data_IF_677657204616
#
_entry.id   IF_677657204616
#
_cell.length_a   1.000
_cell.length_b   1.000
_cell.length_c   1.000
_cell.angle_alpha   90.00
_cell.angle_beta   90.00
_cell.angle_gamma   90.00
#
_symmetry.space_group_name_H-M   'P 1'
#
loop_
_entity.id
_entity.type
_entity.pdbx_description
1 polymer ?
#
# COMPACT_ATOMS: atom_id res chain seq x y z
N UNK A 1 -39.86 -14.09 -45.76
CA UNK A 1 -41.35 -14.78 -45.52
C UNK A 1 -42.01 -14.96 -44.48
N UNK A 2 -43.27 -14.39 -43.93
CA UNK A 2 -44.82 -13.79 -43.29
C UNK A 2 -45.07 -15.40 -42.92
N UNK A 3 -45.25 -15.25 -41.50
CA UNK A 3 -45.81 -16.75 -40.50
C UNK A 3 -46.82 -17.53 -41.70
N UNK A 4 -47.81 -16.91 -42.27
CA UNK A 4 -48.57 -17.65 -43.65
C UNK A 4 -47.83 -18.38 -44.38
N UNK A 5 -47.11 -17.74 -45.29
CA UNK A 5 -46.47 -18.02 -45.92
C UNK A 5 -45.36 -19.66 -45.22
N UNK A 6 -44.96 -19.40 -44.51
CA UNK A 6 -44.25 -20.74 -43.73
C UNK A 6 -45.10 -21.69 -43.20
N UNK A 7 -46.35 -21.02 -42.44
CA UNK A 7 -47.50 -22.57 -42.49
C UNK A 7 -47.94 -23.33 -43.81
N UNK A 8 -48.29 -22.67 -45.31
CA UNK A 8 -48.78 -23.11 -46.27
C UNK A 8 -47.39 -23.87 -46.52
N UNK A 9 -46.36 -23.89 -46.46
CA UNK A 9 -44.90 -24.55 -46.93
C UNK A 9 -45.21 -25.97 -46.07
N UNK A 10 -45.09 -25.82 -44.92
CA UNK A 10 -45.14 -26.98 -44.30
C UNK A 10 -46.56 -27.64 -44.39
N UNK A 11 -47.46 -27.54 -44.10
CA UNK A 11 -49.04 -28.05 -44.62
C UNK A 11 -48.57 -28.86 -45.80
N UNK A 12 -48.34 -27.99 -46.78
CA UNK A 12 -48.09 -28.81 -48.15
C UNK A 12 -47.08 -29.68 -48.42
N UNK A 13 -46.05 -30.01 -47.26
CA UNK A 13 -44.63 -31.13 -47.67
C UNK A 13 -45.60 -31.98 -46.15
N UNK A 14 -46.43 -31.66 -45.24
CA UNK A 14 -47.31 -32.59 -44.61
C UNK A 14 -48.51 -33.48 -45.32
N UNK A 15 -48.88 -33.09 -46.70
CA UNK A 15 -49.86 -33.38 -46.85
C UNK A 15 -49.32 -33.99 -48.82
N UNK A 16 -48.23 -33.58 -48.96
CA UNK A 16 -47.60 -34.15 -50.01
C UNK A 16 -47.79 -35.79 -50.92
N UNK A 17 -47.22 -35.84 -51.69
CA UNK A 17 -47.30 -37.47 -52.07
C UNK A 17 -46.54 -38.92 -51.53
N UNK A 18 -45.68 -38.42 -50.68
CA UNK A 18 -44.92 -38.99 -49.86
C UNK A 18 -45.01 -38.71 -48.57
N UNK A 19 -45.93 -38.05 -48.01
CA UNK A 19 -46.30 -37.01 -46.79
C UNK A 19 -46.48 -38.06 -45.57
N UNK A 20 -46.40 -38.02 -44.42
CA UNK A 20 -46.49 -38.56 -42.94
C UNK A 20 -48.04 -38.92 -42.87
N UNK A 21 -49.14 -37.78 -43.46
CA UNK A 21 -50.30 -38.35 -44.53
C UNK A 21 -50.98 -39.82 -45.19
N UNK A 22 -49.87 -39.31 -45.83
CA UNK A 22 -50.10 -40.68 -47.29
C UNK A 22 -49.92 -41.70 -46.44
N UNK A 23 -48.47 -41.80 -45.38
CA UNK A 23 -48.07 -42.89 -44.79
C UNK A 23 -49.02 -43.73 -43.95
N UNK A 24 -49.92 -42.74 -42.99
CA UNK A 24 -50.63 -42.96 -42.24
C UNK A 24 -52.16 -43.65 -42.58
N UNK A 25 -52.65 -43.04 -43.73
CA UNK A 25 -53.82 -43.46 -44.55
C UNK A 25 -53.54 -45.18 -45.12
N UNK A 26 -52.19 -45.44 -45.74
CA UNK A 26 -51.84 -46.42 -46.16
C UNK A 26 -51.78 -47.65 -44.75
N UNK A 27 -51.48 -47.40 -43.84
CA UNK A 27 -51.41 -48.19 -42.89
C UNK A 27 -52.52 -48.26 -42.29
N UNK A 28 -53.43 -47.08 -42.38
CA UNK A 28 -55.03 -47.55 -42.01
C UNK A 28 -55.95 -48.25 -42.50
N UNK A 29 -55.48 -48.23 -44.01
CA UNK A 29 -56.46 -49.15 -44.80
C UNK A 29 -55.84 -50.86 -44.80
N UNK A 30 -54.69 -50.80 -44.81
CA UNK A 30 -53.90 -51.97 -44.65
C UNK A 30 -54.42 -52.75 -43.27
N UNK A 31 -54.32 -52.09 -42.04
CA UNK A 31 -55.48 -52.28 -40.85
C UNK A 31 -56.63 -52.94 -41.10
N UNK A 32 -57.58 -51.62 -41.81
CA UNK A 32 -58.74 -52.59 -42.31
C UNK A 32 -59.38 -53.56 -42.82
N UNK A 33 -58.28 -54.00 -43.49
CA UNK A 33 -57.88 -55.05 -44.59
C UNK A 33 -58.14 -56.68 -43.79
N UNK A 34 -57.27 -56.06 -42.71
CA UNK A 34 -57.04 -57.26 -41.33
C UNK A 34 -57.60 -57.09 -40.20
N UNK A 35 -58.70 -56.25 -40.25
CA UNK A 35 -59.89 -56.72 -39.21
C UNK A 35 -61.09 -56.37 -39.48
N UNK A 36 -61.93 -57.44 -39.54
CA UNK A 36 -63.57 -57.36 -40.01
C UNK A 36 -64.28 -56.57 -39.38
N UNK A 37 -63.77 -54.96 -39.54
CA UNK A 37 -64.68 -54.03 -38.94
C UNK A 37 -66.32 -53.81 -40.33
N UNK A 38 -67.25 -53.52 -39.43
CA UNK A 38 -68.11 -53.18 -40.01
C UNK A 38 -68.10 -51.84 -40.80
N UNK A 39 -68.29 -51.54 -41.85
CA UNK A 39 -68.39 -50.18 -43.25
C UNK A 39 -68.88 -48.95 -41.82
N UNK A 40 -69.63 -48.97 -41.25
CA UNK A 40 -70.15 -47.76 -40.75
C UNK A 40 -68.66 -47.49 -39.17
N UNK A 41 -68.01 -48.75 -38.83
CA UNK A 41 -67.09 -48.59 -37.87
C UNK A 41 -65.93 -48.26 -38.94
N UNK A 42 -65.63 -48.28 -39.82
CA UNK A 42 -64.51 -47.61 -40.76
C UNK A 42 -64.95 -46.32 -41.27
N UNK A 43 -65.84 -46.02 -41.31
CA UNK A 43 -66.35 -44.88 -41.64
C UNK A 43 -65.75 -44.06 -40.63
N UNK A 44 -66.17 -44.59 -39.05
CA UNK A 44 -66.38 -43.88 -37.63
C UNK A 44 -64.59 -43.08 -37.38
N UNK A 45 -63.66 -44.69 -37.37
CA UNK A 45 -62.40 -44.07 -37.63
C UNK A 45 -61.72 -43.27 -38.49
N UNK A 46 -61.95 -43.67 -39.76
CA UNK A 46 -61.68 -42.71 -40.67
C UNK A 46 -61.79 -41.41 -40.79
N UNK A 47 -63.18 -40.78 -39.92
CA UNK A 47 -63.50 -39.79 -39.94
C UNK A 47 -63.06 -38.65 -38.42
N UNK A 48 -62.64 -39.44 -37.40
CA UNK A 48 -62.01 -39.59 -36.60
C UNK A 48 -60.57 -39.32 -36.39
N UNK A 49 -59.65 -40.06 -37.51
CA UNK A 49 -58.18 -39.79 -37.44
C UNK A 49 -58.01 -39.01 -38.43
N UNK A 50 -58.99 -38.50 -39.55
CA UNK A 50 -58.26 -37.45 -40.03
C UNK A 50 -59.28 -36.00 -39.82
N UNK A 51 -59.87 -36.45 -38.65
CA UNK A 51 -60.08 -34.54 -37.79
C UNK A 51 -59.21 -34.66 -36.27
N UNK A 52 -58.74 -35.76 -35.84
CA UNK A 52 -57.43 -35.40 -34.84
C UNK A 52 -56.09 -35.24 -35.86
N UNK A 53 -55.39 -35.94 -36.92
CA UNK A 53 -54.24 -35.20 -37.70
C UNK A 53 -54.39 -33.88 -38.59
N UNK A 54 -55.91 -33.63 -38.70
CA UNK A 54 -56.45 -32.32 -39.30
C UNK A 54 -55.94 -31.36 -38.25
N UNK A 55 -56.37 -31.48 -37.10
CA UNK A 55 -55.99 -30.49 -35.81
C UNK A 55 -54.75 -30.89 -35.22
N UNK A 56 -54.23 -31.79 -35.20
CA UNK A 56 -52.63 -31.96 -34.80
C UNK A 56 -51.88 -31.31 -35.61
N UNK A 57 -51.68 -31.64 -37.13
CA UNK A 57 -50.73 -31.14 -38.24
C UNK A 57 -51.10 -29.62 -38.02
N UNK A 58 -52.01 -28.92 -38.45
CA UNK A 58 -52.54 -27.50 -38.17
C UNK A 58 -51.99 -26.57 -36.92
N UNK A 59 -52.24 -27.27 -35.34
CA UNK A 59 -51.35 -27.05 -34.55
C UNK A 59 -49.66 -26.88 -34.73
N UNK A 60 -49.55 -28.24 -34.94
CA UNK A 60 -48.13 -28.43 -34.86
C UNK A 60 -47.21 -27.42 -35.99
N UNK A 61 -47.77 -27.42 -37.18
CA UNK A 61 -47.14 -26.75 -38.39
C UNK A 61 -47.15 -25.20 -37.73
N UNK A 62 -48.10 -24.54 -37.86
CA UNK A 62 -48.72 -22.81 -36.80
C UNK A 62 -47.36 -22.98 -35.83
N UNK A 63 -47.19 -23.40 -34.91
CA UNK A 63 -46.59 -23.41 -33.57
C UNK A 63 -44.84 -23.72 -34.36
N UNK A 64 -44.26 -24.55 -35.23
CA UNK A 64 -42.97 -24.54 -35.82
C UNK A 64 -43.19 -23.38 -36.91
N UNK A 65 -43.91 -23.05 -37.79
CA UNK A 65 -44.02 -21.76 -38.40
C UNK A 65 -43.83 -20.36 -37.30
N UNK A 66 -44.29 -20.44 -36.09
CA UNK A 66 -44.17 -19.38 -35.34
C UNK A 66 -42.65 -19.05 -34.24
N UNK A 67 -42.25 -20.41 -34.28
CA UNK A 67 -41.12 -20.29 -33.75
C UNK A 67 -40.01 -19.82 -34.42
N UNK A 68 -40.28 -20.66 -36.04
CA UNK A 68 -39.08 -20.11 -37.53
C UNK A 68 -39.25 -18.57 -37.03
N UNK A 69 -39.92 -17.97 -37.25
CA UNK A 69 -40.18 -16.54 -37.37
C UNK A 69 -40.39 -15.51 -36.40
N UNK A 70 -40.02 -16.09 -35.05
CA UNK A 70 -39.52 -15.69 -33.68
C UNK A 70 -37.92 -15.63 -34.07
N UNK A 71 -37.43 -16.69 -34.28
CA UNK A 71 -36.14 -17.02 -34.30
C UNK A 71 -35.61 -16.17 -35.86
N UNK A 72 -36.24 -16.06 -36.80
CA UNK A 72 -35.68 -14.91 -37.74
C UNK A 72 -35.36 -13.88 -37.28
N UNK A 73 -36.62 -12.99 -36.74
CA UNK A 73 -36.76 -11.98 -36.10
C UNK A 73 -35.23 -11.56 -34.99
N UNK A 74 -35.56 -12.38 -34.43
CA UNK A 74 -34.76 -12.23 -32.47
C UNK A 74 -33.34 -12.79 -32.39
N UNK A 75 -32.96 -13.57 -33.73
CA UNK A 75 -31.39 -14.60 -33.61
C UNK A 75 -30.52 -13.04 -34.35
N UNK A 76 -30.65 -12.19 -35.36
CA UNK A 76 -29.79 -10.96 -35.62
C UNK A 76 -29.62 -10.43 -34.15
N UNK A 77 -30.70 -10.16 -33.37
CA UNK A 77 -30.58 -9.39 -32.04
C UNK A 77 -29.13 -9.98 -31.55
N UNK A 78 -29.88 -11.52 -31.28
CA UNK A 78 -29.26 -12.03 -29.95
C UNK A 78 -27.75 -12.12 -30.69
N UNK A 79 -27.89 -12.56 -31.47
CA UNK A 79 -26.53 -12.91 -32.16
C UNK A 79 -25.28 -11.21 -32.00
N UNK A 80 -25.95 -10.27 -32.39
CA UNK A 80 -25.62 -8.85 -32.00
C UNK A 80 -25.12 -8.55 -30.24
N UNK A 81 -25.52 -9.10 -29.68
CA UNK A 81 -25.72 -8.85 -28.48
C UNK A 81 -24.50 -9.72 -27.54
N UNK A 82 -24.60 -11.67 -28.08
CA UNK A 82 -23.50 -12.14 -28.16
C UNK A 82 -22.29 -11.66 -28.41
N UNK A 83 -22.35 -11.12 -29.34
CA UNK A 83 -20.96 -10.58 -30.14
C UNK A 83 -20.35 -8.84 -28.97
N UNK A 84 -21.87 -8.39 -28.73
CA UNK A 84 -21.07 -7.07 -27.65
C UNK A 84 -20.67 -7.66 -26.14
N UNK A 85 -21.41 -8.59 -25.98
CA UNK A 85 -20.86 -9.06 -24.88
C UNK A 85 -19.65 -9.71 -24.66
N UNK A 86 -19.13 -10.34 -25.93
CA UNK A 86 -17.80 -11.12 -26.16
C UNK A 86 -16.71 -9.76 -26.19
N UNK A 87 -17.09 -8.79 -26.93
CA UNK A 87 -16.32 -7.70 -27.29
C UNK A 87 -15.78 -7.03 -26.02
N UNK A 88 -17.32 -6.61 -25.05
CA UNK A 88 -17.02 -6.21 -23.40
C UNK A 88 -15.71 -7.37 -22.59
N UNK A 89 -16.56 -8.51 -23.00
CA UNK A 89 -15.36 -9.40 -22.35
C UNK A 89 -14.44 -9.62 -22.45
N UNK A 90 -13.54 -9.31 -23.85
CA UNK A 90 -11.93 -9.44 -24.28
C UNK A 90 -11.42 -8.07 -23.52
N UNK A 91 -12.28 -6.50 -23.90
CA UNK A 91 -11.46 -5.41 -23.70
C UNK A 91 -11.44 -5.61 -21.53
N UNK A 92 -12.18 -6.14 -21.18
CA UNK A 92 -12.04 -6.91 -19.40
C UNK A 92 -11.15 -7.47 -19.10
N UNK A 93 -10.84 -8.55 -19.89
CA UNK A 93 -9.26 -9.78 -20.08
C UNK A 93 -8.05 -8.40 -20.36
N UNK A 94 -8.05 -7.55 -20.93
CA UNK A 94 -7.14 -7.17 -21.55
C UNK A 94 -6.83 -6.50 -20.51
N UNK A 95 -7.88 -5.46 -20.22
CA UNK A 95 -7.43 -4.81 -18.50
C UNK A 95 -6.82 -5.32 -17.18
N UNK A 96 -7.51 -6.32 -17.21
CA UNK A 96 -6.63 -7.31 -15.92
C UNK A 96 -5.51 -8.09 -16.28
N UNK A 97 -5.08 -8.04 -17.59
CA UNK A 97 -3.86 -8.15 -17.69
C UNK A 97 -3.15 -7.11 -17.69
N UNK A 98 -3.73 -5.69 -17.61
CA UNK A 98 -2.24 -4.99 -17.80
C UNK A 98 -2.28 -4.69 -16.26
N UNK A 99 -3.33 -4.67 -15.32
CA UNK A 99 -3.37 -4.27 -13.85
C UNK A 99 -1.87 -5.37 -13.15
N UNK A 100 -2.47 -6.37 -13.79
CA UNK A 100 -1.37 -7.60 -13.33
C UNK A 100 -0.23 -7.48 -13.52
N UNK A 101 0.38 -6.60 -14.80
CA UNK A 101 1.89 -6.14 -14.91
C UNK A 101 2.21 -5.42 -14.09
N UNK A 102 1.33 -4.13 -14.04
CA UNK A 102 1.42 -3.33 -12.95
C UNK A 102 1.79 -3.35 -11.39
N UNK A 103 1.02 -4.67 -11.20
CA UNK A 103 1.04 -5.08 -9.85
C UNK A 103 2.66 -5.69 -9.40
N UNK A 104 2.99 -6.84 -10.69
CA UNK A 104 4.35 -7.36 -10.43
C UNK A 104 5.48 -6.16 -10.55
N UNK A 105 5.35 -5.15 -10.98
CA UNK A 105 6.11 -4.49 -11.36
C UNK A 105 6.75 -3.51 -9.88
N UNK A 106 5.33 -3.10 -9.74
CA UNK A 106 5.28 -2.65 -7.47
C UNK A 106 5.79 -3.33 -6.66
N UNK A 107 5.59 -5.14 -7.01
CA UNK A 107 6.15 -5.71 -6.14
C UNK A 107 7.89 -5.89 -6.28
N UNK A 108 8.18 -5.50 -7.75
CA UNK A 108 9.98 -5.58 -7.84
C UNK A 108 10.16 -4.51 -7.30
N UNK A 109 9.18 -3.21 -7.40
CA UNK A 109 9.40 -2.19 -7.01
C UNK A 109 9.86 -1.85 -5.37
N UNK A 110 9.44 -2.42 -4.48
CA UNK A 110 8.84 -2.93 -3.10
C UNK A 110 10.35 -3.41 -3.05
N UNK A 111 10.82 -4.87 -3.52
CA UNK A 111 11.46 -5.50 -2.82
C UNK A 111 12.88 -4.98 -3.45
N UNK A 112 13.22 -4.06 -4.70
CA UNK A 112 14.32 -3.24 -4.81
C UNK A 112 14.76 -1.88 -3.73
N UNK A 113 13.39 -1.66 -3.24
CA UNK A 113 13.33 -0.55 -1.76
C UNK A 113 13.87 -0.91 -0.87
N UNK A 114 12.83 -1.96 -0.94
CA UNK A 114 13.84 -3.09 0.65
C UNK A 114 15.13 -3.02 0.46
N UNK A 115 15.79 -4.02 -0.26
CA UNK A 115 17.16 -4.05 -0.55
C UNK A 115 17.73 -2.63 0.06
N UNK A 116 17.74 -1.48 -1.09
CA UNK A 116 18.20 -0.34 -1.23
C UNK A 116 18.11 0.61 0.68
N UNK A 117 16.87 0.19 1.07
CA UNK A 117 17.14 0.46 2.52
C UNK A 117 17.84 -0.39 3.78
N UNK A 118 17.79 -1.90 3.36
CA UNK A 118 18.88 -2.83 4.40
C UNK A 118 20.17 -2.22 3.85
N UNK A 119 20.57 -2.11 2.23
CA UNK A 119 22.11 -2.18 2.53
C UNK A 119 22.49 -0.28 2.74
N UNK A 120 21.43 0.69 2.79
CA UNK A 120 22.33 1.84 3.32
C UNK A 120 22.09 1.89 4.68
N UNK A 121 21.38 1.03 5.48
CA UNK A 121 21.26 0.70 7.17
C UNK A 121 22.12 0.33 7.48
N UNK A 122 22.97 -1.16 6.77
CA UNK A 122 23.99 -1.67 7.01
C UNK A 122 25.83 -0.82 6.64
N UNK A 123 25.07 -0.13 5.57
CA UNK A 123 26.47 0.98 5.17
C UNK A 123 26.12 1.71 6.59
N UNK A 124 25.72 2.74 6.93
CA UNK A 124 25.81 3.69 8.03
C UNK A 124 25.91 2.90 9.05
N UNK A 125 25.09 2.13 9.55
CA UNK A 125 24.79 1.78 11.15
C UNK A 125 26.13 0.36 11.66
N UNK A 126 26.10 -0.50 10.60
CA UNK A 126 26.98 -1.89 10.27
C UNK A 126 25.80 -2.69 10.73
N UNK A 127 26.98 -4.20 10.91
CA UNK A 127 25.63 -5.32 10.95
C UNK A 127 25.35 -5.50 12.58
N UNK A 128 24.25 -5.96 12.72
CA UNK A 128 24.07 -6.53 14.47
C UNK A 128 24.37 -7.20 14.81
N UNK A 129 24.38 -7.48 15.78
CA UNK A 129 25.73 -8.45 16.38
C UNK A 129 24.59 -9.49 17.50
N UNK A 130 23.90 -8.46 18.17
CA UNK A 130 23.09 -9.24 18.98
C UNK A 130 21.57 -8.64 18.95
N UNK A 131 20.34 -9.57 18.63
CA UNK A 131 19.37 -9.01 19.32
C UNK A 131 18.66 -9.14 20.61
N UNK A 132 17.42 -8.56 20.77
CA UNK A 132 17.11 -8.83 22.20
C UNK A 132 16.17 -10.00 22.04
N UNK A 133 16.45 -10.91 23.18
CA UNK A 133 15.82 -12.11 23.36
C UNK A 133 14.52 -12.07 23.20
N UNK A 134 13.48 -11.09 23.95
CA UNK A 134 12.09 -11.05 24.21
C UNK A 134 11.56 -10.71 22.73
N UNK A 135 12.34 -9.79 22.25
CA UNK A 135 12.08 -9.15 20.77
C UNK A 135 13.01 -8.92 19.36
N UNK A 136 12.58 -10.45 18.73
CA UNK A 136 13.66 -10.72 17.57
C UNK A 136 14.05 -9.54 16.47
N UNK A 137 13.33 -8.82 16.51
CA UNK A 137 13.83 -7.32 15.92
C UNK A 137 14.15 -6.25 16.06
N UNK A 138 14.64 -6.23 17.32
CA UNK A 138 15.42 -5.12 18.01
C UNK A 138 16.55 -5.27 18.55
N UNK A 139 17.86 -4.49 17.61
CA UNK A 139 18.95 -4.77 17.96
C UNK A 139 19.60 -4.03 19.28
N UNK A 140 20.16 -4.94 20.09
CA UNK A 140 20.82 -4.32 21.50
C UNK A 140 22.09 -3.64 21.38
N UNK A 141 22.83 -4.49 20.39
CA UNK A 141 24.60 -3.94 19.66
C UNK A 141 24.61 -4.19 18.39
N UNK A 142 25.30 -3.40 17.93
CA UNK A 142 25.68 -3.65 16.76
C UNK A 142 27.56 -3.49 16.79
N UNK A 143 28.13 -4.17 15.44
CA UNK A 143 29.22 -4.97 15.50
C UNK A 143 30.38 -3.48 14.86
N UNK A 144 31.50 -3.72 15.14
CA UNK A 144 32.38 -2.40 15.00
C UNK A 144 32.75 -2.06 13.67
N UNK A 145 31.35 -1.88 12.63
CA UNK A 145 31.63 -1.59 11.56
C UNK A 145 30.64 -0.60 11.09
N UNK A 146 30.81 0.14 10.08
CA UNK A 146 29.82 1.18 9.46
C UNK A 146 30.61 2.85 9.88
N UNK A 147 29.61 3.48 9.17
CA UNK A 147 29.99 5.01 8.88
C UNK A 147 29.95 5.88 9.88
N UNK A 148 28.91 5.20 11.33
CA UNK A 148 28.75 5.86 12.26
C UNK A 148 29.38 5.76 13.11
N UNK A 149 30.12 4.63 13.55
CA UNK A 149 31.04 3.88 14.20
C UNK A 149 32.37 4.76 14.03
N UNK A 150 32.55 4.75 12.71
CA UNK A 150 34.13 5.41 12.58
C UNK A 150 34.07 6.89 12.61
N UNK A 151 32.75 7.48 12.78
CA UNK A 151 32.68 8.95 12.99
C UNK A 151 32.52 8.96 14.79
N UNK A 152 31.97 7.66 15.47
CA UNK A 152 31.72 8.23 16.75
C UNK A 152 33.11 7.97 17.35
N UNK A 153 34.39 7.48 16.62
CA UNK A 153 35.33 6.98 17.30
C UNK A 153 36.35 8.03 16.67
N UNK A 154 36.28 8.90 15.43
CA UNK A 154 36.44 10.01 15.46
C UNK A 154 36.64 11.42 16.41
N UNK A 155 35.36 11.50 16.96
CA UNK A 155 34.76 12.39 17.26
C UNK A 155 35.44 12.02 19.14
N UNK A 156 35.33 11.33 19.38
CA UNK A 156 35.97 10.85 20.91
C UNK A 156 37.12 10.72 20.77
N UNK A 157 38.15 10.41 19.40
CA UNK A 157 39.31 10.67 19.60
C UNK A 157 39.89 12.45 19.13
N UNK A 158 38.99 13.01 18.67
CA UNK A 158 38.69 14.65 18.87
C UNK A 158 38.79 14.80 20.20
N UNK A 159 37.74 14.51 20.91
CA UNK A 159 37.46 14.79 22.73
C UNK A 159 38.79 14.72 23.50
N UNK A 160 39.12 13.73 23.05
CA UNK A 160 40.55 13.29 24.35
C UNK A 160 41.87 14.27 23.18
N UNK A 161 42.18 14.09 22.30
CA UNK A 161 42.81 15.13 21.62
C UNK A 161 42.40 16.45 22.79
N UNK A 162 41.11 17.57 22.46
CA UNK A 162 41.16 17.96 22.99
C UNK A 162 41.56 19.03 24.82
N UNK A 163 40.77 17.73 25.01
CA UNK A 163 41.53 16.71 26.57
C UNK A 163 42.70 17.10 26.96
N UNK A 164 43.44 16.42 26.26
CA UNK A 164 44.80 16.83 26.01
C UNK A 164 45.57 17.85 25.95
N UNK A 165 45.25 18.68 25.22
CA UNK A 165 45.51 20.00 24.90
C UNK A 165 45.09 20.76 25.33
N UNK A 166 43.93 21.18 26.12
CA UNK A 166 43.46 21.89 27.19
C UNK A 166 44.42 21.16 28.69
N UNK A 167 44.89 20.19 28.86
CA UNK A 167 45.78 19.93 30.16
C UNK A 167 46.80 20.17 29.90
N UNK A 168 47.27 20.41 28.52
CA UNK A 168 48.87 21.01 28.15
C UNK A 168 48.87 22.53 28.10
N UNK A 169 47.75 23.29 28.01
CA UNK A 169 47.62 24.83 28.07
C UNK A 169 47.13 25.11 28.95
N UNK A 170 46.23 24.29 29.84
CA UNK A 170 45.63 25.48 31.29
C UNK A 170 46.71 24.61 32.29
N UNK A 171 47.89 22.99 32.20
CA UNK A 171 48.64 22.58 33.15
C UNK A 171 49.59 23.59 33.15
N UNK A 172 49.57 25.28 34.77
CA UNK A 172 50.97 26.10 34.60
C UNK A 172 51.90 25.33 34.45
N UNK A 173 52.81 25.05 33.97
CA UNK A 173 54.57 24.48 33.89
C UNK A 173 55.50 26.09 33.92
N UNK A 174 55.42 26.21 35.16
CA UNK A 174 56.43 27.16 35.86
C UNK A 174 57.53 26.50 35.51
N UNK A 175 58.26 26.75 34.43
CA UNK A 175 60.10 26.12 34.11
C UNK A 175 60.91 27.24 35.33
N UNK A 176 60.81 27.52 36.71
CA UNK A 176 61.40 28.65 37.61
C UNK A 176 63.16 28.23 37.31
N UNK A 177 63.94 28.84 36.98
CA UNK A 177 65.67 28.03 36.86
C UNK A 177 65.78 29.13 38.22
N UNK A 178 65.92 28.51 39.43
CA UNK A 178 66.72 29.35 40.56
C UNK A 178 68.25 28.93 40.16
N UNK A 179 69.17 29.97 40.60
CA UNK A 179 70.64 29.52 40.29
C UNK A 179 71.34 29.30 40.73
N UNK A 180 71.00 28.19 41.73
CA UNK A 180 71.65 26.92 42.59
C UNK A 180 71.30 25.53 41.63
N UNK A 181 70.58 25.42 40.69
CA UNK A 181 70.67 24.71 39.49
C UNK A 181 70.00 23.19 40.37
N UNK A 182 68.92 23.40 40.90
CA UNK A 182 67.51 22.08 41.03
C UNK A 182 66.74 22.86 40.27
N UNK A 183 66.18 21.76 38.97
CA UNK A 183 64.67 21.76 38.29
C UNK A 183 63.40 21.27 39.61
N UNK A 184 62.89 22.36 40.09
CA UNK A 184 61.50 22.30 40.87
C UNK A 184 60.49 22.20 39.68
N UNK A 185 60.11 20.89 39.20
CA UNK A 185 58.64 20.64 39.14
C UNK A 185 57.42 20.91 39.79
N UNK A 186 56.91 21.69 40.39
CA UNK A 186 56.16 21.91 40.92
C UNK A 186 54.86 22.66 40.88
N UNK A 187 53.41 22.07 40.45
CA UNK A 187 52.18 22.97 40.71
C UNK A 187 51.63 23.99 41.73
N UNK A 188 51.90 25.07 41.46
CA UNK A 188 51.34 26.00 42.72
C UNK A 188 50.55 26.69 41.49
N UNK A 189 49.30 26.73 41.41
CA UNK A 189 48.26 27.75 40.92
C UNK A 189 47.85 28.38 42.06
N UNK A 190 48.33 29.77 42.41
CA UNK A 190 47.48 30.40 43.68
C UNK A 190 48.40 31.88 43.33
N UNK A 191 47.73 32.79 42.45
CA UNK A 191 47.17 33.92 42.42
C UNK A 191 45.95 34.06 43.15
N UNK A 192 46.01 34.32 44.10
CA UNK A 192 44.64 34.91 44.44
C UNK A 192 44.26 36.76 44.60
N UNK A 193 43.37 37.36 44.61
CA UNK A 193 43.00 38.77 44.05
C UNK A 193 42.98 39.35 45.34
N UNK A 194 43.01 40.59 45.66
CA UNK A 194 43.28 41.50 46.82
C UNK A 194 42.45 41.58 48.03
N UNK A 195 41.45 40.50 47.30
CA UNK A 195 39.74 40.08 48.78
C UNK A 195 40.37 38.90 49.04
N UNK A 196 41.56 37.86 48.81
CA UNK A 196 41.63 36.73 49.13
C UNK A 196 40.34 35.45 48.39
N UNK A 197 40.33 35.36 47.31
CA UNK A 197 39.94 34.58 46.41
C UNK A 197 41.00 34.35 45.48
N UNK A 198 40.73 33.33 45.18
CA UNK A 198 41.68 32.27 44.03
C UNK A 198 41.98 32.74 42.40
N UNK A 199 42.20 33.61 42.12
CA UNK A 199 42.34 34.33 41.08
C UNK A 199 43.42 33.86 40.11
N UNK A 200 42.77 32.83 38.97
CA UNK A 200 43.00 32.23 38.30
C UNK A 200 41.74 32.19 37.23
N UNK A 201 42.61 32.17 36.20
CA UNK A 201 41.67 31.83 35.09
C UNK A 201 40.55 30.41 34.69
N UNK A 202 40.13 29.82 36.56
CA UNK A 202 38.82 29.34 36.94
C UNK A 202 37.62 30.31 36.92
N UNK A 203 37.36 31.63 37.16
CA UNK A 203 36.35 32.24 36.74
C UNK A 203 36.14 32.09 35.94
N UNK A 204 36.52 32.75 34.95
CA UNK A 204 36.66 32.43 33.37
C UNK A 204 36.25 31.11 32.45
N UNK A 205 36.53 30.03 33.04
CA UNK A 205 36.80 29.32 32.74
C UNK A 205 35.18 28.48 32.98
N UNK A 206 34.76 28.64 34.26
CA UNK A 206 33.27 28.28 35.12
C UNK A 206 32.42 29.00 34.60
N UNK A 207 32.38 30.29 33.90
CA UNK A 207 31.78 31.30 33.43
C UNK A 207 31.59 30.56 31.76
N UNK A 208 32.22 29.94 30.76
CA UNK A 208 32.56 29.80 30.02
C UNK A 208 31.49 27.88 29.51
N UNK A 209 32.06 27.14 31.10
CA UNK A 209 31.30 25.82 31.69
C UNK A 209 29.83 26.27 31.36
N UNK A 210 29.85 26.75 32.44
CA UNK A 210 28.53 27.45 32.90
C UNK A 210 27.26 27.85 31.23
N UNK A 211 27.78 28.68 30.61
CA UNK A 211 27.39 29.27 29.45
C UNK A 211 27.01 28.00 28.06
N UNK A 212 27.93 26.99 28.20
CA UNK A 212 28.34 25.77 27.25
C UNK A 212 26.90 24.93 27.41
N UNK A 213 26.98 25.15 28.87
CA UNK A 213 25.58 23.95 29.82
C UNK A 213 24.71 24.48 29.33
N UNK A 214 24.10 25.94 29.37
CA UNK A 214 23.01 26.70 29.27
C UNK A 214 22.45 26.14 28.11
N UNK A 215 23.11 26.70 26.83
CA UNK A 215 23.61 26.93 25.86
C UNK A 215 23.39 25.22 24.80
N UNK A 216 23.53 23.86 25.56
CA UNK A 216 22.78 23.17 25.38
C UNK A 216 21.80 22.62 25.71
N UNK A 217 21.35 22.96 26.86
CA UNK A 217 19.76 22.81 27.75
C UNK A 217 18.96 23.93 26.75
N UNK A 218 19.37 25.18 25.76
CA UNK A 218 18.10 25.50 25.39
C UNK A 218 18.48 24.87 23.95
N UNK A 219 19.09 24.19 23.53
CA UNK A 219 19.34 23.82 22.30
C UNK A 219 18.34 22.51 22.23
N UNK A 220 18.41 21.38 23.22
CA UNK A 220 17.58 20.64 23.51
C UNK A 220 15.83 20.90 23.60
N UNK A 221 15.57 22.06 24.82
CA UNK A 221 14.42 22.86 24.74
C UNK A 221 13.69 22.87 23.37
N UNK A 222 14.09 23.58 22.64
CA UNK A 222 14.66 24.33 21.29
C UNK A 222 14.00 23.13 20.16
N UNK A 223 14.68 22.00 20.24
CA UNK A 223 14.76 21.43 19.42
C UNK A 223 12.86 20.08 19.52
N UNK A 224 13.00 20.12 21.18
CA UNK A 224 11.71 20.24 21.72
C UNK A 224 10.72 20.51 21.27
N UNK A 225 10.75 22.30 21.14
CA UNK A 225 9.64 22.74 20.90
C UNK A 225 9.34 23.34 19.09
N UNK A 226 10.43 23.01 18.36
CA UNK A 226 10.54 22.58 16.81
C UNK A 226 9.41 21.35 16.89
N UNK A 227 9.87 20.36 16.96
CA UNK A 227 9.57 18.92 16.83
C UNK A 227 8.01 19.17 17.53
N UNK A 228 7.01 19.73 18.30
CA UNK A 228 5.59 19.62 19.14
C UNK A 228 5.49 20.61 18.07
N UNK A 229 5.75 21.75 18.04
CA UNK A 229 5.71 22.16 16.84
C UNK A 229 4.60 21.96 15.37
N UNK A 230 5.99 20.69 14.67
CA UNK A 230 5.59 20.40 13.54
C UNK A 230 4.64 19.06 14.28
N UNK A 231 4.27 18.50 14.92
CA UNK A 231 3.51 17.21 15.57
C UNK A 231 1.61 18.07 15.81
N UNK A 232 2.06 19.57 16.11
CA UNK A 232 0.14 20.25 16.24
C UNK A 232 0.22 20.87 15.29
N UNK A 233 1.20 20.99 14.05
CA UNK A 233 1.16 21.52 12.72
C UNK A 233 0.27 20.37 11.95
N UNK A 234 0.95 19.27 11.79
CA UNK A 234 0.38 17.83 11.81
C UNK A 234 -0.84 17.68 11.90
N UNK A 235 -1.35 17.72 13.16
CA UNK A 235 -2.68 17.36 13.53
C UNK A 235 -3.81 18.60 13.31
N UNK A 236 -3.27 20.04 13.17
CA UNK A 236 -4.06 21.00 12.90
C UNK A 236 -4.35 21.12 10.99
N UNK A 237 -3.70 20.20 10.18
CA UNK A 237 -3.58 19.71 8.72
C UNK A 237 -4.70 18.61 8.76
N UNK A 238 -4.86 18.06 9.83
CA UNK A 238 -5.68 16.99 9.52
C UNK A 238 -6.86 16.55 10.00
N UNK A 239 -7.01 18.12 10.65
CA UNK A 239 -8.49 18.45 11.14
C UNK A 239 -8.53 18.16 12.70
N UNK A 240 -7.77 17.13 13.16
CA UNK A 240 -7.46 16.81 14.48
C UNK A 240 -7.28 17.75 15.39
N UNK A 241 -8.21 18.33 16.47
CA UNK A 241 -8.10 18.82 17.66
C UNK A 241 -6.65 18.66 18.80
N UNK A 242 -5.32 19.25 18.45
CA UNK A 242 -4.39 18.94 19.23
C UNK A 242 -4.99 19.10 21.02
N UNK A 243 -4.02 18.24 21.82
CA UNK A 243 -4.57 18.10 23.10
C UNK A 243 -4.14 18.92 24.23
N UNK A 244 -4.96 19.87 24.32
CA UNK A 244 -4.70 21.14 25.56
C UNK A 244 -3.08 21.15 26.39
N UNK A 245 -2.83 20.08 26.25
CA UNK A 245 -1.71 19.37 26.84
C UNK A 245 -0.14 19.68 26.09
N UNK A 246 -0.32 19.20 24.88
CA UNK A 246 0.65 19.38 24.07
C UNK A 246 0.56 20.73 23.83
N UNK A 247 -0.58 21.53 23.47
CA UNK A 247 -0.66 22.98 23.00
C UNK A 247 0.54 23.72 24.27
N UNK A 248 -0.02 23.25 25.87
CA UNK A 248 0.48 23.85 26.69
C UNK A 248 2.08 23.27 27.13
N UNK A 249 2.60 22.19 26.32
CA UNK A 249 4.25 22.28 26.21
C UNK A 249 5.10 22.94 25.71
N UNK A 250 3.98 22.77 24.33
CA UNK A 250 5.06 23.83 23.43
C UNK A 250 4.93 25.14 24.04
N UNK A 251 3.94 26.10 24.38
CA UNK A 251 3.60 27.05 25.08
C UNK A 251 5.45 27.02 26.19
N UNK A 252 4.98 26.33 27.21
CA UNK A 252 5.57 26.19 28.14
C UNK A 252 7.71 26.01 27.57
N UNK A 253 7.92 25.46 26.52
CA UNK A 253 8.78 25.57 26.02
C UNK A 253 9.36 27.17 25.49
N UNK A 254 8.61 27.12 24.59
CA UNK A 254 8.59 28.58 24.01
C UNK A 254 8.89 30.03 24.69
N UNK A 255 8.11 29.87 26.09
CA UNK A 255 8.16 31.01 27.01
C UNK A 255 9.70 30.90 27.78
N UNK A 256 9.92 29.34 27.95
CA UNK A 256 11.50 29.00 28.88
C UNK A 256 12.50 30.07 27.64
N UNK A 257 12.32 29.61 26.61
CA UNK A 257 12.99 30.13 25.33
C UNK A 257 13.36 31.72 25.16
N UNK A 258 12.03 32.17 25.36
CA UNK A 258 11.54 33.89 25.31
C UNK A 258 12.32 34.50 26.90
N UNK A 259 12.28 33.64 28.15
CA UNK A 259 12.83 34.63 29.40
C UNK A 259 14.11 34.81 29.86
N UNK A 260 14.78 33.48 28.65
CA UNK A 260 16.26 33.61 29.20
C UNK A 260 16.93 34.40 28.07
N UNK A 261 17.82 35.65 28.29
CA UNK A 261 18.94 35.85 27.54
C UNK A 261 18.55 37.42 27.52
N UNK A 262 17.90 38.60 28.13
CA UNK A 262 17.91 40.05 28.40
C UNK A 262 18.52 40.20 29.64
N UNK A 263 19.77 39.99 30.42
CA UNK A 263 20.69 40.59 30.67
C UNK A 263 22.13 40.37 30.02
N UNK A 264 22.59 41.33 29.22
CA UNK A 264 23.84 41.58 29.11
C UNK A 264 24.21 42.43 30.48
N UNK A 265 25.42 41.72 30.84
CA UNK A 265 25.90 42.22 32.29
C UNK A 265 26.17 43.67 31.87
N UNK A 266 25.82 45.19 32.25
CA UNK A 266 26.56 46.47 31.60
C UNK A 266 27.98 46.31 32.64
N UNK A 267 28.79 46.85 31.83
CA UNK A 267 30.36 47.01 32.11
C UNK A 267 30.58 47.74 33.21
#
# INVERSE_FOLDING_TARGET
MEVIEKYEALMVSTLGDESLYTRAKETLFHQFEQLQLTEKEKAGLTAEFVTKFSLGMSQASMQTALSWSKEERDGPYQLALVKANTENALAGYEKIKEEICLLQKEDELKCVTIEATMAASLRENGRVKTYDADEPCKPIAMEDEGLKYFQTKQVQADSQRIFSDTYRKSGVVQLGIDPDDAVFKGLTGNTHNEDGELAGYTAQQTANAERTRIAFEDSKVNHAANSSASMIGQMLSAEVAPADADVQRWRDAVDRLLDTYHTTPTA
#
